data_IF_286822062246
#
_entry.id   IF_286822062246
#
_cell.length_a   1.000
_cell.length_b   1.000
_cell.length_c   1.000
_cell.angle_alpha   90.00
_cell.angle_beta   90.00
_cell.angle_gamma   90.00
#
_symmetry.space_group_name_H-M   'P 1'
#
loop_
_entity.id
_entity.type
_entity.pdbx_description
1 polymer ?
#
# COMPACT_ATOMS: atom_id res chain seq x y z
N UNK A 1 -24.28 -11.11 -13.53
CA UNK A 1 -24.93 -10.12 -14.20
C UNK A 1 -23.98 -9.37 -14.62
N UNK A 2 -24.51 -8.54 -15.85
CA UNK A 2 -23.19 -7.77 -16.86
C UNK A 2 -22.66 -6.42 -16.04
N UNK A 3 -22.19 -5.85 -15.33
CA UNK A 3 -21.94 -5.12 -15.58
C UNK A 3 -22.03 -3.91 -16.64
N UNK A 4 -22.57 -2.91 -17.02
CA UNK A 4 -22.76 -2.30 -17.59
C UNK A 4 -21.43 -1.10 -18.07
N UNK A 5 -20.92 -0.78 -19.16
CA UNK A 5 -19.63 0.24 -19.24
C UNK A 5 -20.20 0.90 -18.54
N UNK A 6 -19.53 1.60 -17.76
CA UNK A 6 -19.48 2.77 -17.00
C UNK A 6 -18.39 4.18 -17.68
N UNK A 7 -19.17 4.35 -18.62
CA UNK A 7 -18.48 5.26 -19.58
C UNK A 7 -18.57 6.61 -18.98
N UNK A 8 -17.97 7.01 -17.78
CA UNK A 8 -17.38 8.72 -17.30
C UNK A 8 -17.60 9.25 -18.60
N UNK A 9 -18.28 10.36 -18.71
CA UNK A 9 -17.52 11.71 -19.32
C UNK A 9 -16.28 11.89 -19.55
N UNK A 10 -16.02 12.26 -20.23
CA UNK A 10 -14.85 13.08 -20.54
C UNK A 10 -14.35 14.50 -19.89
N UNK A 11 -13.86 14.67 -19.00
CA UNK A 11 -13.65 15.91 -18.67
C UNK A 11 -14.58 16.64 -17.86
N UNK A 12 -14.86 15.46 -16.28
CA UNK A 12 -15.43 16.08 -15.32
C UNK A 12 -15.11 16.00 -14.05
N UNK A 13 -13.47 15.96 -13.98
CA UNK A 13 -13.12 16.34 -12.76
C UNK A 13 -12.13 17.33 -12.68
N UNK A 14 -11.84 18.30 -11.76
CA UNK A 14 -10.73 19.20 -11.46
C UNK A 14 -10.19 18.89 -10.89
N UNK A 15 -10.23 17.92 -10.11
CA UNK A 15 -9.16 17.25 -8.78
C UNK A 15 -9.79 16.07 -8.84
N UNK A 16 -8.25 14.92 -8.57
CA UNK A 16 -8.50 13.61 -8.25
C UNK A 16 -7.93 13.13 -6.75
N UNK A 17 -8.02 12.76 -5.36
CA UNK A 17 -7.33 12.36 -4.79
C UNK A 17 -7.48 10.64 -4.41
N UNK A 18 -6.52 10.09 -4.36
CA UNK A 18 -6.21 9.30 -3.70
C UNK A 18 -5.26 9.00 -3.00
N UNK A 19 -5.43 7.94 -1.66
CA UNK A 19 -4.15 7.86 -0.51
C UNK A 19 -4.82 6.65 -0.09
N UNK A 20 -3.55 5.67 0.27
CA UNK A 20 -3.46 4.15 0.53
C UNK A 20 -4.49 3.00 -0.64
N UNK A 21 -4.94 3.71 -1.67
CA UNK A 21 -5.26 2.68 -2.73
C UNK A 21 -5.02 2.72 -3.51
N UNK A 22 -3.54 3.34 -4.60
CA UNK A 22 -2.91 2.80 -5.61
C UNK A 22 -1.74 1.99 -5.34
N UNK A 23 -1.62 1.20 -4.31
CA UNK A 23 -0.90 0.09 -4.25
C UNK A 23 -1.49 -1.64 -4.59
N UNK A 24 -2.96 -1.35 -4.12
CA UNK A 24 -3.35 -2.53 -4.78
C UNK A 24 -3.43 -2.75 -6.01
N UNK A 25 -2.88 -3.72 -6.58
CA UNK A 25 -2.85 -4.16 -7.90
C UNK A 25 -4.31 -4.85 -8.47
N UNK A 26 -4.21 -4.64 -9.32
CA UNK A 26 -5.81 -5.08 -10.15
C UNK A 26 -5.94 -6.83 -10.10
N UNK A 27 -4.84 -7.64 -9.97
CA UNK A 27 -4.57 -9.01 -9.67
C UNK A 27 -3.53 -9.15 -9.08
N UNK A 28 -3.29 -10.77 -8.28
CA UNK A 28 -2.04 -11.09 -8.02
C UNK A 28 -1.02 -11.33 -9.04
N UNK A 29 0.36 -11.02 -9.09
CA UNK A 29 1.00 -11.23 -10.18
C UNK A 29 1.32 -12.77 -10.71
N UNK A 30 1.77 -13.39 -12.16
CA UNK A 30 2.38 -14.46 -12.33
C UNK A 30 3.65 -14.96 -12.23
N UNK A 31 4.07 -16.25 -12.17
CA UNK A 31 4.88 -16.50 -11.74
C UNK A 31 5.84 -16.64 -10.33
N UNK A 32 4.76 -16.38 -9.14
CA UNK A 32 5.15 -16.50 -7.74
C UNK A 32 4.94 -17.56 -7.32
N UNK A 33 5.59 -18.83 -7.91
CA UNK A 33 5.34 -20.50 -7.39
C UNK A 33 6.44 -20.33 -6.45
N UNK A 34 7.55 -20.29 -6.49
CA UNK A 34 9.26 -19.93 -5.86
C UNK A 34 9.07 -18.94 -5.34
N UNK A 35 7.86 -18.05 -4.76
CA UNK A 35 8.07 -17.79 -3.23
C UNK A 35 7.29 -18.15 -2.08
N UNK A 36 8.19 -19.16 -1.78
CA UNK A 36 8.16 -20.32 -0.80
C UNK A 36 8.37 -19.61 0.53
N UNK A 37 6.91 -19.41 1.19
CA UNK A 37 7.36 -18.70 2.34
C UNK A 37 6.40 -17.45 2.71
N UNK A 38 6.31 -16.40 1.54
CA UNK A 38 5.83 -15.46 1.76
C UNK A 38 4.91 -14.47 1.26
N UNK A 39 3.71 -14.15 1.61
CA UNK A 39 2.48 -13.08 0.86
C UNK A 39 2.83 -12.04 -0.20
N UNK A 40 4.20 -12.24 -0.13
CA UNK A 40 4.85 -10.69 -0.69
C UNK A 40 6.32 -10.57 -1.15
N UNK A 41 6.56 -9.57 -1.47
CA UNK A 41 7.96 -9.29 -1.75
C UNK A 41 9.08 -8.69 -0.77
N UNK A 42 8.69 -10.36 -0.02
CA UNK A 42 9.74 -10.45 1.33
C UNK A 42 11.61 -10.33 1.20
N UNK A 43 12.29 -9.97 1.92
CA UNK A 43 13.85 -9.93 1.59
C UNK A 43 14.31 -11.17 1.38
N UNK A 44 13.31 -12.41 1.60
CA UNK A 44 13.74 -14.04 1.37
C UNK A 44 13.42 -14.43 -0.33
N UNK A 45 12.64 -13.14 -0.78
CA UNK A 45 11.87 -13.76 -1.86
C UNK A 45 12.78 -13.66 -3.38
N UNK A 46 13.04 -14.42 -4.48
CA UNK A 46 13.63 -14.88 -5.16
C UNK A 46 13.24 -13.25 -6.39
N UNK A 47 14.79 -12.75 -7.60
CA UNK A 47 14.36 -11.74 -8.26
C UNK A 47 13.39 -11.80 -8.93
N UNK A 48 13.17 -12.83 -9.30
CA UNK A 48 11.46 -13.11 -10.40
C UNK A 48 10.48 -12.63 -10.20
N UNK A 49 10.21 -12.85 -8.27
CA UNK A 49 9.21 -12.19 -7.56
C UNK A 49 9.17 -10.58 -7.56
N UNK A 50 10.56 -9.91 -7.43
CA UNK A 50 10.37 -8.91 -7.44
C UNK A 50 9.89 -8.02 -8.96
N UNK A 51 10.35 -8.68 -9.81
CA UNK A 51 9.94 -8.39 -11.16
C UNK A 51 8.77 -8.52 -11.77
N UNK A 52 8.38 -9.61 -11.44
CA UNK A 52 6.66 -10.41 -11.74
C UNK A 52 5.68 -9.18 -11.09
N UNK A 53 6.37 -8.85 -9.48
CA UNK A 53 5.22 -7.54 -8.71
C UNK A 53 5.46 -5.99 -9.44
N UNK A 54 6.67 -5.90 -10.15
CA UNK A 54 7.07 -4.74 -10.54
C UNK A 54 6.42 -4.26 -12.17
N UNK A 55 5.96 -5.51 -13.17
CA UNK A 55 5.51 -5.43 -14.74
C UNK A 55 4.17 -5.84 -13.96
N UNK A 56 3.39 -5.96 -13.01
CA UNK A 56 2.05 -5.94 -12.86
C UNK A 56 1.61 -4.42 -12.31
N UNK A 57 2.12 -4.25 -11.10
CA UNK A 57 2.22 -2.59 -10.75
C UNK A 57 2.12 -1.57 -12.08
N UNK A 58 3.47 -1.46 -13.36
CA UNK A 58 3.99 -0.71 -14.07
C UNK A 58 2.53 -0.82 -14.93
N UNK A 59 1.97 -1.67 -15.60
CA UNK A 59 0.84 -1.80 -15.98
C UNK A 59 -0.79 -1.28 -15.38
N UNK A 60 -0.43 -1.97 -13.83
CA UNK A 60 -1.77 -0.81 -13.22
C UNK A 60 -1.95 0.70 -13.03
N UNK A 61 -0.83 1.25 -12.95
CA UNK A 61 -0.21 2.49 -12.39
C UNK A 61 -0.70 3.45 -14.04
N UNK A 62 -0.07 2.60 -15.08
CA UNK A 62 -0.26 3.08 -16.48
C UNK A 62 -1.30 2.56 -16.74
N UNK A 63 -2.26 2.12 -16.96
CA UNK A 63 -3.83 1.87 -17.19
C UNK A 63 -4.58 2.65 -16.35
N UNK A 64 -4.04 3.05 -14.87
CA UNK A 64 -4.74 4.10 -14.04
C UNK A 64 -4.42 5.35 -14.55
N UNK A 65 -3.45 6.05 -14.91
CA UNK A 65 -2.99 7.71 -15.28
C UNK A 65 -4.01 7.20 -16.72
N UNK A 66 -3.65 6.72 -17.60
CA UNK A 66 -4.46 6.64 -18.74
C UNK A 66 -5.75 7.02 -18.53
N UNK A 67 -6.53 6.15 -17.70
CA UNK A 67 -8.15 6.32 -17.47
C UNK A 67 -8.54 8.00 -17.18
N UNK A 68 -7.69 7.86 -16.04
CA UNK A 68 -8.02 9.58 -15.67
C UNK A 68 -7.72 10.85 -16.05
N UNK A 69 -6.46 10.18 -16.86
CA UNK A 69 -6.31 11.47 -17.73
C UNK A 69 -7.22 11.84 -18.72
N UNK A 70 -8.39 11.14 -18.99
CA UNK A 70 -9.87 10.87 -19.39
C UNK A 70 -10.68 11.51 -18.92
N UNK A 71 -10.98 11.24 -17.93
CA UNK A 71 -12.13 12.29 -16.79
C UNK A 71 -11.45 13.52 -16.25
N UNK A 72 -10.12 13.68 -16.07
CA UNK A 72 -9.90 14.96 -15.38
C UNK A 72 -9.53 16.32 -16.86
N UNK A 73 -10.21 17.52 -16.48
CA UNK A 73 -9.67 18.72 -17.27
C UNK A 73 -8.36 18.67 -17.58
N UNK A 74 -8.21 19.63 -18.55
CA UNK A 74 -6.84 20.21 -18.72
C UNK A 74 -6.86 21.36 -17.38
N UNK A 75 -5.18 20.71 -17.33
CA UNK A 75 -4.75 21.76 -16.09
C UNK A 75 -5.38 21.30 -14.34
N UNK A 76 -5.88 19.98 -14.49
CA UNK A 76 -6.64 19.36 -13.37
C UNK A 76 -5.78 18.33 -12.97
N UNK A 77 -5.57 18.52 -11.94
CA UNK A 77 -4.99 17.92 -10.79
C UNK A 77 -4.65 16.39 -9.99
N UNK A 78 -3.53 15.92 -9.44
CA UNK A 78 -3.95 14.39 -9.06
C UNK A 78 -3.16 13.94 -7.87
N UNK A 79 -3.68 13.58 -6.72
CA UNK A 79 -2.57 12.96 -5.54
C UNK A 79 -2.50 11.62 -5.53
N UNK A 80 -1.52 11.06 -4.74
CA UNK A 80 -1.32 9.46 -4.26
C UNK A 80 -0.47 9.50 -2.98
N UNK A 81 -0.90 8.06 -2.36
CA UNK A 81 -0.16 7.55 -1.04
C UNK A 81 -0.31 6.10 -0.79
N UNK A 82 0.68 5.26 0.04
CA UNK A 82 1.10 4.19 -0.10
C UNK A 82 2.03 3.23 1.05
N UNK A 83 1.53 1.86 1.81
CA UNK A 83 2.36 1.29 2.49
C UNK A 83 1.97 -0.67 2.16
N UNK A 84 2.39 -1.16 3.11
CA UNK A 84 2.66 -2.92 3.04
C UNK A 84 3.04 -4.22 3.72
N UNK A 85 3.57 -5.49 3.31
CA UNK A 85 3.87 -6.87 3.45
C UNK A 85 2.55 -7.73 4.24
N UNK A 86 2.87 -9.38 4.68
CA UNK A 86 4.20 -10.26 4.72
C UNK A 86 4.14 -11.97 4.33
N UNK A 87 3.33 -13.10 4.36
CA UNK A 87 3.53 -14.17 4.55
C UNK A 87 2.40 -15.47 3.66
N UNK A 88 2.82 -16.03 3.06
CA UNK A 88 2.40 -17.17 1.89
C UNK A 88 0.67 -17.22 1.73
N UNK A 89 0.22 -16.42 0.78
CA UNK A 89 -0.57 -15.71 0.08
C UNK A 89 -0.88 -14.94 -0.93
N UNK A 90 -0.06 -15.16 -1.77
CA UNK A 90 0.55 -13.10 -2.69
C UNK A 90 -0.37 -12.84 -3.11
N UNK A 91 -0.71 -11.03 -1.87
CA UNK A 91 -1.13 -10.49 -1.94
C UNK A 91 -0.86 -9.46 -3.00
N UNK A 92 -2.42 -9.00 -3.65
CA UNK A 92 -2.11 -7.77 -5.39
C UNK A 92 -1.67 -6.65 -4.61
N UNK A 93 -0.83 -7.00 -3.95
CA UNK A 93 0.11 -5.60 -3.46
C UNK A 93 1.35 -5.34 -3.97
N UNK A 94 1.85 -3.94 -4.06
CA UNK A 94 3.03 -3.73 -4.36
C UNK A 94 3.67 -2.13 -3.41
N UNK A 95 5.38 -2.66 -2.99
CA UNK A 95 5.86 -1.65 -2.94
C UNK A 95 6.62 -0.77 -4.05
N UNK A 96 6.57 0.52 -4.61
CA UNK A 96 7.27 1.26 -5.62
C UNK A 96 8.30 2.20 -4.81
N UNK A 97 9.30 2.51 -5.59
CA UNK A 97 10.06 3.77 -5.42
C UNK A 97 9.77 4.80 -6.13
N UNK A 98 10.04 6.25 -5.80
CA UNK A 98 10.01 6.99 -6.08
C UNK A 98 10.45 7.38 -7.64
N UNK A 99 11.42 6.75 -8.15
CA UNK A 99 12.30 6.95 -9.49
C UNK A 99 11.20 5.78 -10.53
N UNK A 100 10.67 4.43 -10.29
CA UNK A 100 9.91 4.39 -10.85
C UNK A 100 8.15 5.01 -11.40
N UNK A 101 7.65 5.39 -10.06
CA UNK A 101 6.87 6.32 -10.20
C UNK A 101 7.15 7.38 -11.20
N UNK A 102 8.00 8.17 -11.41
CA UNK A 102 8.51 8.85 -12.27
C UNK A 102 8.80 8.43 -13.63
N UNK A 103 9.40 7.08 -13.93
CA UNK A 103 9.41 6.50 -15.13
C UNK A 103 8.32 5.95 -15.74
N UNK A 104 7.10 5.93 -14.90
CA UNK A 104 5.57 5.59 -15.09
C UNK A 104 5.15 6.49 -15.97
N UNK A 105 5.13 7.77 -15.25
CA UNK A 105 4.18 9.20 -15.22
C UNK A 105 4.89 9.91 -16.82
N UNK A 106 6.07 9.79 -16.76
CA UNK A 106 6.82 10.52 -18.17
C UNK A 106 6.32 9.41 -19.33
N UNK A 107 6.41 8.19 -19.10
CA UNK A 107 6.27 6.86 -20.33
C UNK A 107 4.99 7.34 -20.53
N UNK A 108 4.03 7.35 -19.61
CA UNK A 108 2.02 7.41 -19.91
C UNK A 108 2.23 9.14 -20.85
N UNK A 109 2.72 9.82 -20.28
CA UNK A 109 3.02 10.95 -20.60
C UNK A 109 1.86 12.17 -20.80
N UNK A 110 0.85 12.03 -20.04
CA UNK A 110 -0.84 12.51 -20.28
C UNK A 110 -0.17 13.73 -18.93
N UNK A 111 0.68 13.98 -18.09
CA UNK A 111 0.68 14.11 -16.77
C UNK A 111 2.36 14.82 -16.52
N UNK A 112 2.45 16.31 -15.96
CA UNK A 112 3.41 16.99 -15.23
C UNK A 112 3.60 16.49 -13.90
N UNK A 113 4.99 16.13 -13.28
CA UNK A 113 5.07 16.11 -12.29
C UNK A 113 5.19 17.43 -11.80
N UNK A 114 4.22 17.63 -10.06
CA UNK A 114 4.69 19.29 -9.90
C UNK A 114 5.20 19.10 -8.47
N UNK A 115 5.18 17.85 -7.81
CA UNK A 115 5.57 17.48 -6.39
C UNK A 115 6.06 15.56 -7.00
N UNK A 116 7.16 15.74 -6.18
CA UNK A 116 7.70 14.04 -5.94
C UNK A 116 8.38 13.77 -4.48
N UNK A 117 7.60 13.46 -3.64
CA UNK A 117 8.50 13.08 -2.19
C UNK A 117 7.71 12.43 -1.81
N UNK A 118 9.13 11.59 -0.88
CA UNK A 118 8.88 10.38 0.06
C UNK A 118 9.12 10.48 1.56
N UNK A 119 8.33 10.25 2.68
CA UNK A 119 8.03 10.47 3.84
C UNK A 119 8.21 8.98 4.47
N UNK A 120 9.54 9.38 5.80
CA UNK A 120 8.87 8.13 6.30
C UNK A 120 8.12 8.05 7.90
N UNK A 121 7.12 7.79 7.13
CA UNK A 121 6.08 7.29 8.53
C UNK A 121 6.22 6.60 9.83
N UNK A 122 6.89 6.85 10.52
CA UNK A 122 6.91 5.66 12.32
C UNK A 122 5.80 5.22 12.50
N UNK A 123 5.14 3.75 12.50
CA UNK A 123 4.03 3.50 12.75
C UNK A 123 3.61 2.99 14.19
N UNK A 124 4.91 3.86 15.04
CA UNK A 124 4.80 3.98 16.42
C UNK A 124 4.05 5.69 16.65
N UNK A 125 3.38 6.48 15.15
CA UNK A 125 2.84 7.20 15.91
C UNK A 125 1.37 7.16 16.96
N UNK A 126 1.48 6.61 17.28
CA UNK A 126 0.44 5.81 18.62
C UNK A 126 0.55 6.88 19.90
N UNK A 127 2.52 6.98 20.13
CA UNK A 127 2.94 7.34 21.47
C UNK A 127 3.26 8.42 21.14
N UNK A 128 2.68 9.82 21.87
CA UNK A 128 3.22 11.27 22.24
C UNK A 128 4.86 10.83 22.89
N UNK A 129 5.69 11.88 22.81
CA UNK A 129 6.86 11.94 23.73
C UNK A 129 6.90 11.91 25.33
N UNK A 130 5.60 12.25 25.79
CA UNK A 130 5.51 11.63 26.63
C UNK A 130 4.87 10.81 27.41
N UNK A 131 4.25 10.15 26.91
CA UNK A 131 3.53 8.03 27.19
C UNK A 131 5.36 7.65 26.69
N UNK A 132 6.02 8.09 25.89
CA UNK A 132 7.63 7.01 26.45
C UNK A 132 7.92 7.27 27.42
N UNK A 133 8.19 8.70 28.66
CA UNK A 133 8.66 8.49 29.25
C UNK A 133 8.24 8.50 31.32
N UNK A 134 6.97 8.33 30.89
CA UNK A 134 6.22 7.52 32.23
C UNK A 134 6.22 5.71 32.23
N UNK A 135 7.24 5.43 31.31
CA UNK A 135 7.79 3.55 31.63
C UNK A 135 8.22 3.38 32.69
N UNK A 136 8.10 3.29 33.81
CA UNK A 136 8.29 3.16 35.47
C UNK A 136 7.47 2.53 36.61
N UNK A 137 5.85 3.09 36.15
CA UNK A 137 5.17 2.70 37.39
C UNK A 137 3.89 2.20 36.42
N UNK A 138 3.03 1.68 37.14
CA UNK A 138 1.93 1.12 36.68
C UNK A 138 2.07 -0.30 36.08
N UNK A 139 1.09 -0.71 36.23
CA UNK A 139 1.05 -2.22 35.13
C UNK A 139 0.87 -2.25 33.60
N UNK A 140 0.75 -1.16 32.99
CA UNK A 140 0.30 -0.62 31.53
C UNK A 140 1.79 -0.82 30.65
N UNK A 141 1.76 -2.16 29.99
CA UNK A 141 3.00 -2.17 29.09
C UNK A 141 2.43 -1.55 27.77
N UNK A 142 2.98 -0.33 27.79
CA UNK A 142 2.93 0.73 26.30
C UNK A 142 2.68 -0.47 25.13
N UNK A 143 4.19 -0.93 24.86
CA UNK A 143 4.47 -1.45 23.67
C UNK A 143 3.11 -2.46 23.48
N UNK A 144 2.77 -3.40 24.23
CA UNK A 144 2.07 -4.62 24.21
C UNK A 144 0.35 -3.22 23.80
N UNK A 145 -0.05 -2.41 23.87
CA UNK A 145 -1.28 -1.38 23.89
C UNK A 145 -0.74 -1.18 22.08
N UNK A 146 0.34 -0.79 21.68
CA UNK A 146 0.81 -0.05 20.66
C UNK A 146 1.16 -1.96 19.82
N UNK A 147 1.36 -2.86 20.19
CA UNK A 147 1.09 -4.06 19.34
C UNK A 147 -0.18 -4.21 18.77
N UNK A 148 -1.55 -4.15 19.54
CA UNK A 148 -2.67 -4.10 19.67
C UNK A 148 -3.31 -3.40 18.66
N UNK A 149 -2.75 -2.24 19.09
CA UNK A 149 -3.01 -0.94 17.96
C UNK A 149 -2.96 -1.50 16.50
N UNK A 150 -1.69 -1.69 16.52
CA UNK A 150 -1.24 -1.83 15.07
C UNK A 150 -1.76 -3.09 14.10
N UNK A 151 -1.85 -4.13 15.19
CA UNK A 151 -2.48 -5.16 14.92
C UNK A 151 -3.96 -5.27 14.67
N UNK A 152 -4.70 -4.38 14.94
CA UNK A 152 -6.07 -4.34 14.44
C UNK A 152 -5.77 -3.30 13.23
N UNK A 153 -5.16 -2.55 13.01
CA UNK A 153 -5.18 -2.26 11.95
C UNK A 153 -4.95 -2.58 10.55
N UNK A 154 -3.74 -3.28 10.82
CA UNK A 154 -3.53 -4.55 10.05
C UNK A 154 -4.80 -5.54 9.70
N UNK A 155 -5.31 -5.84 10.83
CA UNK A 155 -6.68 -6.93 10.58
C UNK A 155 -7.52 -6.11 10.01
N UNK A 156 -8.11 -5.25 10.11
CA UNK A 156 -9.35 -4.79 9.48
C UNK A 156 -8.92 -4.29 7.62
N UNK A 157 -7.81 -4.50 7.69
CA UNK A 157 -7.14 -4.28 6.10
C UNK A 157 -7.21 -5.94 4.89
N UNK A 158 -6.60 -6.66 6.06
CA UNK A 158 -6.19 -7.71 5.32
C UNK A 158 -7.00 -8.98 6.13
N UNK A 159 -7.64 -8.94 6.74
CA UNK A 159 -8.51 -10.10 7.81
C UNK A 159 -9.79 -10.25 6.11
N UNK A 160 -10.51 -9.93 5.30
CA UNK A 160 -11.39 -10.55 4.43
C UNK A 160 -10.63 -11.05 3.57
N UNK A 161 -9.45 -11.05 2.82
CA UNK A 161 -8.40 -11.75 2.14
C UNK A 161 -8.26 -13.02 2.84
N UNK A 162 -7.13 -12.90 4.00
CA UNK A 162 -6.81 -13.38 4.63
C UNK A 162 -7.57 -14.97 5.38
N UNK A 163 -8.80 -14.64 5.68
CA UNK A 163 -10.21 -15.58 5.91
C UNK A 163 -10.79 -16.32 4.85
N UNK A 164 -10.81 -15.53 3.48
CA UNK A 164 -10.96 -15.96 1.84
C UNK A 164 -9.62 -17.28 1.66
N UNK A 165 -8.89 -17.33 2.15
CA UNK A 165 -7.73 -17.74 1.69
C UNK A 165 -7.26 -18.80 2.85
N UNK A 166 -7.07 -18.86 4.26
CA UNK A 166 -6.88 -19.37 5.08
C UNK A 166 -7.91 -19.79 6.34
N UNK A 167 -9.26 -19.56 5.94
CA UNK A 167 -10.26 -19.91 6.90
C UNK A 167 -10.19 -19.11 8.31
N UNK A 168 -11.31 -18.71 9.03
CA UNK A 168 -11.68 -17.75 9.76
C UNK A 168 -10.92 -18.52 11.51
N UNK A 169 -10.89 -20.05 11.46
CA UNK A 169 -10.20 -20.24 12.90
C UNK A 169 -8.81 -20.16 12.59
N UNK A 170 -8.04 -19.45 11.99
CA UNK A 170 -6.16 -18.61 12.22
C UNK A 170 -6.55 -17.48 12.82
N UNK A 171 -7.57 -17.06 12.09
CA UNK A 171 -7.21 -15.45 12.26
C UNK A 171 -7.08 -14.70 13.78
N UNK A 172 -8.01 -15.43 14.38
CA UNK A 172 -8.03 -14.30 15.68
C UNK A 172 -6.56 -14.98 16.04
N UNK A 173 -5.82 -15.84 15.98
CA UNK A 173 -4.73 -16.40 16.61
C UNK A 173 -3.39 -15.76 15.40
N UNK A 174 -3.36 -16.07 14.41
CA UNK A 174 -2.53 -15.00 13.70
C UNK A 174 -2.33 -13.27 14.51
N UNK A 175 -3.41 -12.83 14.21
CA UNK A 175 -3.63 -11.52 15.27
C UNK A 175 -2.69 -11.37 16.39
N UNK A 176 -3.32 -12.33 17.33
CA UNK A 176 -3.05 -12.26 18.42
C UNK A 176 -1.03 -12.20 18.59
N UNK A 177 -0.50 -12.88 17.40
CA UNK A 177 0.90 -13.63 17.41
C UNK A 177 1.67 -12.09 16.94
N UNK A 178 1.08 -11.49 15.61
CA UNK A 178 1.40 -10.29 15.09
C UNK A 178 1.28 -9.26 15.99
N UNK A 179 0.41 -8.84 16.73
CA UNK A 179 0.21 -7.54 18.10
C UNK A 179 1.70 -8.17 19.04
N UNK A 180 2.09 -9.39 19.20
CA UNK A 180 3.35 -9.56 19.99
C UNK A 180 4.15 -9.19 19.46
N UNK A 181 4.44 -9.55 18.25
CA UNK A 181 6.15 -9.30 17.81
C UNK A 181 5.97 -7.64 17.19
N UNK A 182 5.18 -6.84 17.04
CA UNK A 182 4.88 -5.46 16.67
C UNK A 182 5.44 -5.09 18.88
N UNK A 183 5.00 -5.71 19.76
CA UNK A 183 5.27 -5.07 21.03
C UNK A 183 6.68 -5.40 21.27
N UNK A 184 7.34 -6.61 20.58
CA UNK A 184 8.86 -7.27 21.29
C UNK A 184 9.76 -6.16 20.26
N UNK A 185 8.96 -5.54 19.33
CA UNK A 185 10.00 -4.70 18.53
C UNK A 185 10.63 -5.30 17.48
N UNK A 186 9.83 -6.72 17.30
CA UNK A 186 10.53 -7.34 16.24
C UNK A 186 10.14 -7.06 14.61
N UNK A 187 8.91 -6.03 14.63
CA UNK A 187 8.24 -5.91 13.39
C UNK A 187 7.87 -4.52 13.10
N UNK A 188 9.01 -3.72 13.85
CA UNK A 188 9.20 -2.30 14.05
C UNK A 188 9.58 -1.71 12.36
N UNK A 189 8.81 -1.53 11.61
CA UNK A 189 9.28 -1.68 10.09
C UNK A 189 8.90 0.01 9.60
N UNK A 190 9.80 1.22 9.27
CA UNK A 190 9.76 2.48 8.99
C UNK A 190 8.20 1.90 7.36
N UNK A 191 7.56 2.97 7.69
CA UNK A 191 6.58 3.24 6.54
C UNK A 191 6.83 4.50 5.16
N UNK A 192 7.52 3.86 4.14
CA UNK A 192 8.04 4.59 3.12
C UNK A 192 6.98 5.04 2.42
N UNK A 193 6.13 6.03 2.81
CA UNK A 193 5.13 6.79 2.35
C UNK A 193 5.71 7.39 1.14
N UNK A 194 5.28 7.51 -0.30
CA UNK A 194 5.35 8.38 -1.53
C UNK A 194 4.07 9.33 -1.83
N UNK A 195 4.28 10.38 -1.81
CA UNK A 195 3.36 11.12 -1.93
C UNK A 195 3.85 11.57 -3.96
N UNK A 196 3.17 11.81 -4.49
CA UNK A 196 3.21 12.56 -5.99
C UNK A 196 1.98 13.08 -5.95
N UNK A 197 2.20 14.44 -6.57
CA UNK A 197 1.17 15.55 -7.47
C UNK A 197 1.27 15.71 -8.66
N UNK A 198 0.55 15.24 -9.34
CA UNK A 198 0.64 15.43 -10.78
C UNK A 198 -0.12 16.40 -10.94
N UNK A 199 -0.33 17.31 -12.70
CA UNK A 199 -0.97 18.29 -13.22
C UNK A 199 -1.38 17.37 -14.67
N UNK A 200 -2.42 18.05 -15.31
CA UNK A 200 -2.64 17.16 -16.63
C UNK A 200 -2.27 17.79 -17.55
N UNK A 201 -1.54 18.03 -18.42
CA UNK A 201 -1.24 18.44 -19.72
C UNK A 201 -2.32 19.58 -20.25
N UNK A 202 -2.15 20.52 -21.08
CA UNK A 202 -3.47 21.23 -21.64
C UNK A 202 -3.66 20.87 -23.56
N UNK A 203 -3.72 19.42 -23.41
CA UNK A 203 -3.51 18.75 -24.88
C UNK A 203 -5.14 18.23 -24.86
#
# INVERSE_FOLDING_TARGET
MKLGNLQISPFVFHFVHSSYGIHWLSKVPVGLEDNKGNIYMARSSPPSVFKAYADQFQKDFTNFLSMRSKEIMPQGCMGVVKEADVDSFNLPYYTSCKEEIAEIVEREGSFDIKRLQVFEANHSAVLSREEQLHNQDLDFNVYLEMGKKTANGVRAISEPLLSSHFGDAVIDKLFKRYATHVADGLMLHKLTTIVVSLTKKGN
#
